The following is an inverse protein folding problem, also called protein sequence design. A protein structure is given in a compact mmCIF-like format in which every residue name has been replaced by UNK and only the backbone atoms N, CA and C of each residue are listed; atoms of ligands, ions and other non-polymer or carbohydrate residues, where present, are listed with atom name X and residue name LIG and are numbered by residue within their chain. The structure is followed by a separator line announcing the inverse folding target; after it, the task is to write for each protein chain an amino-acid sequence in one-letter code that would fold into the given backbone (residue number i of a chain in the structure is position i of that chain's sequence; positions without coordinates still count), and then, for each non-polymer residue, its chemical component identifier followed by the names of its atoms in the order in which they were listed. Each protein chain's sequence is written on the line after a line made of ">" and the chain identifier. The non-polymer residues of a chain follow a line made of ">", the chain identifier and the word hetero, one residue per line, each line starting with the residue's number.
data_IF_671971789779
#
_entry.id   IF_671971789779
#
_cell.length_a   1.000
_cell.length_b   1.000
_cell.length_c   1.000
_cell.angle_alpha   90.00
_cell.angle_beta   90.00
_cell.angle_gamma   90.00
#
_symmetry.space_group_name_H-M   'P 1'
#
loop_
_entity.id
_entity.type
_entity.pdbx_description
1 polymer ?
2 polymer ?
3 non-polymer ?
4 non-polymer ?
5 water ?
#
# COMPACT_ATOMS: atom_id res chain seq x y z
N UNK A 4 -34.74 23.19 -1.15
CA UNK A 4 -35.60 22.21 -0.47
C UNK A 4 -35.69 20.88 -1.23
N UNK A 5 -35.76 20.96 -2.56
CA UNK A 5 -35.71 19.76 -3.38
C UNK A 5 -34.28 19.29 -3.63
N UNK A 6 -34.10 17.98 -3.76
CA UNK A 6 -32.78 17.42 -4.05
C UNK A 6 -32.61 17.23 -5.55
N UNK A 7 -31.46 17.65 -6.06
CA UNK A 7 -31.18 17.59 -7.48
C UNK A 7 -29.96 16.73 -7.75
N UNK A 8 -30.07 15.87 -8.77
CA UNK A 8 -28.98 14.97 -9.15
C UNK A 8 -28.65 15.23 -10.60
N UNK A 9 -27.42 14.92 -10.99
CA UNK A 9 -27.00 15.05 -12.38
C UNK A 9 -27.72 14.01 -13.23
N UNK A 10 -27.79 14.27 -14.53
CA UNK A 10 -28.49 13.40 -15.46
C UNK A 10 -27.85 12.02 -15.54
N UNK A 11 -26.53 11.97 -15.57
CA UNK A 11 -25.82 10.73 -15.87
C UNK A 11 -24.45 10.70 -15.21
N UNK A 12 -24.38 11.25 -13.99
CA UNK A 12 -23.14 11.27 -13.21
C UNK A 12 -23.52 11.16 -11.74
N UNK A 13 -22.69 10.46 -10.98
CA UNK A 13 -22.85 10.42 -9.53
C UNK A 13 -21.67 11.14 -8.87
N UNK A 14 -21.87 11.61 -7.65
CA UNK A 14 -20.86 12.31 -6.87
C UNK A 14 -20.19 11.30 -5.93
N UNK A 15 -19.06 10.75 -6.37
CA UNK A 15 -18.37 9.73 -5.58
C UNK A 15 -17.34 10.33 -4.64
N UNK A 16 -17.06 11.63 -4.79
CA UNK A 16 -16.04 12.26 -3.97
C UNK A 16 -16.38 12.17 -2.49
N UNK A 17 -15.36 11.98 -1.67
CA UNK A 17 -15.57 11.82 -0.24
C UNK A 17 -14.95 12.99 0.50
N UNK A 18 -15.28 13.13 1.78
CA UNK A 18 -14.72 14.21 2.57
C UNK A 18 -13.26 13.92 2.84
N UNK A 19 -12.37 14.87 2.54
CA UNK A 19 -10.95 14.68 2.85
C UNK A 19 -10.79 14.67 4.38
N UNK A 20 -10.34 13.55 4.94
CA UNK A 20 -10.38 13.38 6.39
C UNK A 20 -9.07 12.91 7.00
N UNK A 21 -7.96 13.09 6.29
CA UNK A 21 -6.65 12.80 6.86
C UNK A 21 -6.11 14.03 7.57
N UNK A 22 -5.29 13.82 8.59
CA UNK A 22 -4.68 14.90 9.35
C UNK A 22 -3.32 15.20 8.74
N UNK A 23 -3.08 16.47 8.34
CA UNK A 23 -3.96 17.64 8.45
C UNK A 23 -5.02 17.72 7.38
N UNK A 24 -6.22 18.15 7.75
CA UNK A 24 -7.33 18.28 6.81
C UNK A 24 -7.32 19.64 6.13
N UNK A 25 -6.74 20.61 6.81
CA UNK A 25 -6.75 22.01 6.37
C UNK A 25 -5.43 22.29 5.67
N UNK A 26 -5.49 22.57 4.37
CA UNK A 26 -4.27 22.77 3.58
C UNK A 26 -3.97 24.24 3.34
N UNK A 27 -4.65 25.12 4.07
CA UNK A 27 -4.50 26.56 3.89
C UNK A 27 -3.08 27.06 4.07
N UNK A 28 -2.32 26.42 4.95
CA UNK A 28 -0.95 26.85 5.24
C UNK A 28 0.10 26.15 4.38
N UNK A 29 -0.33 25.38 3.38
CA UNK A 29 0.61 24.60 2.58
C UNK A 29 1.55 25.53 1.81
N UNK A 30 2.86 25.29 1.90
CA UNK A 30 3.83 26.00 1.07
C UNK A 30 3.52 25.85 -0.42
N UNK A 31 3.04 24.67 -0.81
CA UNK A 31 2.66 24.44 -2.21
C UNK A 31 1.15 24.25 -2.33
N UNK A 32 0.53 25.00 -3.23
CA UNK A 32 -0.93 24.97 -3.36
C UNK A 32 -1.33 24.60 -4.77
N UNK A 33 -1.38 23.29 -5.08
CA UNK A 33 -1.66 22.88 -6.44
C UNK A 33 -3.14 22.96 -6.77
N UNK A 34 -3.44 23.35 -8.01
CA UNK A 34 -4.80 23.46 -8.50
C UNK A 34 -4.87 22.68 -9.80
N UNK A 35 -5.93 21.90 -9.96
CA UNK A 35 -6.12 21.10 -11.17
C UNK A 35 -7.25 21.66 -12.01
N UNK A 36 -6.96 22.06 -13.24
CA UNK A 36 -8.01 22.57 -14.11
C UNK A 36 -8.40 21.50 -15.11
N UNK A 37 -9.70 21.40 -15.37
CA UNK A 37 -10.23 20.43 -16.33
C UNK A 37 -10.92 21.17 -17.48
N UNK A 38 -10.70 20.70 -18.71
CA UNK A 38 -11.30 21.32 -19.90
C UNK A 38 -12.79 21.64 -19.74
N UNK A 39 -13.17 22.82 -20.21
CA UNK A 39 -14.56 23.23 -20.28
C UNK A 39 -14.83 23.57 -21.73
N UNK A 40 -15.30 22.59 -22.49
CA UNK A 40 -15.51 22.75 -23.92
C UNK A 40 -16.95 23.14 -24.17
N UNK A 41 -17.16 24.21 -24.93
CA UNK A 41 -18.51 24.70 -25.22
C UNK A 41 -18.74 24.74 -26.73
N UNK A 42 -19.77 24.03 -27.19
CA UNK A 42 -20.14 24.04 -28.61
C UNK A 42 -21.32 24.96 -28.81
N UNK A 43 -21.34 25.67 -29.94
CA UNK A 43 -22.42 26.62 -30.22
C UNK A 43 -23.73 25.92 -30.58
N UNK A 44 -23.65 24.76 -31.23
CA UNK A 44 -24.85 24.03 -31.64
C UNK A 44 -24.70 22.53 -31.46
N UNK A 45 -25.83 21.82 -31.48
CA UNK A 45 -25.85 20.37 -31.39
C UNK A 45 -25.12 19.73 -32.57
N UNK A 46 -25.36 20.27 -33.77
CA UNK A 46 -24.67 19.81 -34.97
C UNK A 46 -23.15 19.94 -34.85
N UNK A 47 -22.70 21.05 -34.27
CA UNK A 47 -21.28 21.28 -34.02
C UNK A 47 -20.72 20.23 -33.05
N UNK A 48 -21.56 19.75 -32.14
CA UNK A 48 -21.08 18.88 -31.04
C UNK A 48 -21.29 17.40 -31.27
N UNK A 49 -22.41 17.04 -31.90
CA UNK A 49 -22.79 15.64 -32.05
C UNK A 49 -21.69 14.81 -32.71
N UNK A 50 -21.28 13.73 -32.04
CA UNK A 50 -20.27 12.84 -32.57
C UNK A 50 -18.84 13.35 -32.53
N UNK A 51 -18.62 14.54 -31.97
CA UNK A 51 -17.27 15.06 -31.84
C UNK A 51 -16.50 14.36 -30.72
N UNK A 52 -15.23 14.04 -30.96
CA UNK A 52 -14.32 13.59 -29.90
C UNK A 52 -13.58 14.79 -29.34
N UNK A 53 -13.61 14.94 -28.02
CA UNK A 53 -13.02 16.11 -27.40
C UNK A 53 -11.84 15.68 -26.54
N UNK A 54 -10.72 16.37 -26.68
CA UNK A 54 -9.57 16.13 -25.81
C UNK A 54 -9.78 16.84 -24.48
N UNK A 55 -9.91 16.08 -23.39
CA UNK A 55 -10.11 16.69 -22.09
C UNK A 55 -8.77 16.64 -21.35
N UNK A 56 -8.26 17.81 -20.98
CA UNK A 56 -6.98 17.86 -20.27
C UNK A 56 -7.20 18.06 -18.79
N UNK A 57 -6.31 17.45 -18.01
CA UNK A 57 -6.32 17.60 -16.57
C UNK A 57 -4.99 18.24 -16.22
N UNK A 58 -5.03 19.52 -15.91
CA UNK A 58 -3.84 20.35 -15.91
C UNK A 58 -3.53 20.89 -14.52
N UNK A 59 -2.32 20.64 -14.03
CA UNK A 59 -1.96 21.13 -12.70
C UNK A 59 -1.11 22.39 -12.78
N UNK A 60 -1.33 23.32 -11.84
CA UNK A 60 -0.50 24.51 -11.74
C UNK A 60 -0.12 24.75 -10.29
N UNK A 61 0.99 25.46 -10.09
CA UNK A 61 1.41 25.88 -8.77
C UNK A 61 2.29 24.87 -8.03
N UNK A 62 2.66 23.78 -8.71
CA UNK A 62 3.37 22.69 -8.05
C UNK A 62 4.66 22.21 -8.76
N UNK A 63 5.27 23.09 -9.55
CA UNK A 63 6.48 22.74 -10.31
C UNK A 63 7.62 22.28 -9.41
N UNK A 64 8.06 21.04 -9.56
CA UNK A 64 9.21 20.56 -8.81
C UNK A 64 8.87 20.31 -7.36
N UNK A 65 7.58 20.15 -7.07
CA UNK A 65 7.15 20.06 -5.67
C UNK A 65 6.33 18.81 -5.36
N UNK A 66 6.09 17.95 -6.35
CA UNK A 66 5.40 16.69 -6.05
C UNK A 66 6.05 15.49 -6.74
N UNK A 67 5.65 14.28 -6.31
CA UNK A 67 6.22 13.05 -6.85
C UNK A 67 5.20 11.92 -6.95
N UNK A 68 4.26 11.88 -6.01
CA UNK A 68 3.33 10.76 -5.90
C UNK A 68 1.89 11.25 -5.99
N UNK A 69 1.17 10.77 -7.00
CA UNK A 69 -0.21 11.20 -7.17
C UNK A 69 -1.13 10.04 -7.48
N UNK A 70 -2.41 10.24 -7.16
CA UNK A 70 -3.41 9.27 -7.53
C UNK A 70 -4.76 9.88 -7.27
N UNK A 71 -5.56 10.04 -8.32
CA UNK A 71 -6.90 10.56 -8.14
C UNK A 71 -7.89 9.98 -9.15
N UNK A 72 -9.18 10.10 -8.83
CA UNK A 72 -10.23 9.55 -9.65
C UNK A 72 -10.85 10.59 -10.59
N UNK A 73 -11.11 10.18 -11.83
CA UNK A 73 -11.81 10.98 -12.82
C UNK A 73 -13.06 10.22 -13.24
N UNK A 74 -14.20 10.90 -13.32
CA UNK A 74 -15.40 10.28 -13.86
C UNK A 74 -15.99 11.22 -14.88
N UNK A 75 -16.82 10.71 -15.78
CA UNK A 75 -17.49 11.57 -16.75
C UNK A 75 -18.93 11.11 -16.98
N UNK A 76 -19.75 12.05 -17.43
CA UNK A 76 -21.14 11.78 -17.82
C UNK A 76 -21.23 10.48 -18.61
N UNK A 77 -22.06 9.56 -18.15
CA UNK A 77 -22.20 8.23 -18.76
C UNK A 77 -22.60 8.28 -20.22
N UNK A 78 -23.19 9.39 -20.64
CA UNK A 78 -23.61 9.49 -22.04
C UNK A 78 -22.42 9.70 -22.98
N UNK A 79 -21.28 10.11 -22.42
CA UNK A 79 -20.09 10.31 -23.24
C UNK A 79 -19.44 8.97 -23.49
N UNK A 80 -18.74 8.83 -24.62
CA UNK A 80 -18.05 7.59 -24.93
C UNK A 80 -16.54 7.83 -24.91
N UNK A 81 -15.82 7.07 -24.08
CA UNK A 81 -14.38 7.28 -24.00
C UNK A 81 -13.68 6.62 -25.19
N UNK A 82 -12.68 7.30 -25.73
CA UNK A 82 -11.91 6.75 -26.84
C UNK A 82 -10.56 6.32 -26.27
N UNK A 83 -10.37 5.02 -26.12
CA UNK A 83 -9.17 4.48 -25.48
C UNK A 83 -7.90 4.71 -26.30
N UNK A 84 -6.75 4.72 -25.64
CA UNK A 84 -5.48 4.82 -26.34
C UNK A 84 -5.20 3.49 -27.02
N UNK A 85 -4.10 3.44 -27.74
CA UNK A 85 -3.69 2.23 -28.47
C UNK A 85 -3.48 1.03 -27.54
N UNK A 86 -3.31 1.29 -26.24
CA UNK A 86 -3.13 0.20 -25.27
C UNK A 86 -4.43 -0.19 -24.58
N UNK A 87 -5.51 0.53 -24.88
CA UNK A 87 -6.78 0.27 -24.23
C UNK A 87 -7.06 1.14 -23.01
N UNK A 88 -6.06 1.93 -22.61
CA UNK A 88 -6.22 2.82 -21.44
C UNK A 88 -7.18 3.95 -21.75
N UNK A 89 -7.90 4.41 -20.73
CA UNK A 89 -8.86 5.51 -20.93
C UNK A 89 -8.19 6.89 -20.83
N UNK A 90 -6.97 6.91 -20.31
CA UNK A 90 -6.23 8.16 -20.17
C UNK A 90 -4.78 7.99 -20.60
N UNK A 91 -4.19 9.11 -21.00
CA UNK A 91 -2.83 9.16 -21.52
C UNK A 91 -2.05 10.26 -20.79
N UNK A 92 -0.86 9.95 -20.30
CA UNK A 92 -0.09 10.93 -19.52
C UNK A 92 0.31 12.11 -20.40
N UNK A 93 0.54 13.26 -19.76
CA UNK A 93 0.91 14.47 -20.48
C UNK A 93 2.25 14.97 -20.04
N UNK A 94 2.61 16.16 -20.51
CA UNK A 94 3.97 16.68 -20.29
C UNK A 94 4.31 16.92 -18.82
N UNK A 95 3.29 17.12 -17.98
CA UNK A 95 3.54 17.38 -16.56
C UNK A 95 4.20 16.17 -15.89
N UNK A 96 4.00 14.99 -16.47
CA UNK A 96 4.46 13.73 -15.89
C UNK A 96 5.65 13.16 -16.65
N UNK A 97 6.23 13.97 -17.55
CA UNK A 97 7.33 13.52 -18.38
C UNK A 97 8.53 13.04 -17.56
N UNK A 98 8.80 13.69 -16.44
CA UNK A 98 9.95 13.32 -15.61
C UNK A 98 9.62 12.31 -14.50
N UNK A 99 8.37 11.82 -14.50
CA UNK A 99 7.92 10.81 -13.54
C UNK A 99 7.88 9.46 -14.24
N UNK A 100 8.83 8.59 -13.86
CA UNK A 100 9.01 7.28 -14.50
C UNK A 100 7.80 6.37 -14.33
N UNK A 101 7.08 6.56 -13.23
CA UNK A 101 5.91 5.75 -12.92
C UNK A 101 4.68 6.56 -13.29
N UNK A 102 3.81 6.00 -14.13
CA UNK A 102 2.55 6.64 -14.49
C UNK A 102 1.63 5.57 -15.03
N UNK A 103 0.40 5.53 -14.54
CA UNK A 103 -0.52 4.45 -14.87
C UNK A 103 -1.96 4.92 -14.85
N UNK A 104 -2.67 4.68 -15.95
CA UNK A 104 -4.10 4.93 -16.04
C UNK A 104 -4.85 3.62 -15.92
N UNK A 105 -5.80 3.56 -14.99
CA UNK A 105 -6.56 2.33 -14.76
C UNK A 105 -8.03 2.58 -15.05
N UNK A 106 -8.59 1.84 -16.00
CA UNK A 106 -9.98 2.06 -16.41
C UNK A 106 -10.97 1.73 -15.30
N UNK A 107 -12.04 2.53 -15.22
CA UNK A 107 -13.00 2.41 -14.11
C UNK A 107 -14.43 2.75 -14.54
N UNK A 108 -14.94 2.05 -15.54
CA UNK A 108 -16.32 2.28 -15.97
C UNK A 108 -16.43 3.61 -16.71
N UNK A 109 -17.30 4.49 -16.24
CA UNK A 109 -17.39 5.85 -16.79
C UNK A 109 -16.34 6.73 -16.13
N UNK A 110 -15.11 6.25 -16.13
CA UNK A 110 -14.04 6.96 -15.46
C UNK A 110 -12.75 6.19 -15.52
N UNK A 111 -11.74 6.73 -14.84
CA UNK A 111 -10.41 6.18 -14.89
C UNK A 111 -9.71 6.61 -13.60
N UNK A 112 -8.77 5.81 -13.13
CA UNK A 112 -7.96 6.21 -12.00
C UNK A 112 -6.55 6.48 -12.51
N UNK A 113 -5.99 7.65 -12.17
CA UNK A 113 -4.70 8.05 -12.72
C UNK A 113 -3.71 8.31 -11.60
N UNK A 114 -2.53 7.70 -11.73
CA UNK A 114 -1.53 7.75 -10.68
C UNK A 114 -0.12 7.94 -11.23
N UNK A 115 0.78 8.48 -10.41
CA UNK A 115 2.15 8.65 -10.86
C UNK A 115 3.12 8.55 -9.69
N UNK A 116 4.38 8.30 -10.02
CA UNK A 116 5.45 8.24 -9.04
C UNK A 116 6.72 8.71 -9.66
N UNK A 117 7.68 9.12 -8.83
CA UNK A 117 8.92 9.69 -9.30
C UNK A 117 9.98 9.52 -8.21
N UNK A 118 11.24 9.39 -8.62
CA UNK A 118 12.32 9.13 -7.68
C UNK A 118 12.86 10.37 -7.00
N UNK A 119 12.22 11.50 -7.31
CA UNK A 119 12.48 12.77 -6.63
C UNK A 119 11.25 13.61 -6.92
N UNK A 120 11.24 14.86 -6.47
CA UNK A 120 10.10 15.74 -6.74
C UNK A 120 10.13 16.28 -8.17
N UNK A 121 9.94 15.38 -9.12
CA UNK A 121 10.08 15.72 -10.54
C UNK A 121 8.72 16.06 -11.16
N UNK A 122 7.67 16.03 -10.34
CA UNK A 122 6.35 16.46 -10.81
C UNK A 122 6.44 17.89 -11.34
N UNK A 123 5.79 18.16 -12.47
CA UNK A 123 5.85 19.48 -13.10
C UNK A 123 4.45 20.04 -13.29
N UNK A 124 4.37 21.34 -13.57
CA UNK A 124 3.08 21.94 -13.90
C UNK A 124 2.74 21.59 -15.35
N UNK A 125 1.46 21.65 -15.69
CA UNK A 125 1.02 21.34 -17.05
C UNK A 125 0.01 20.22 -17.11
N UNK A 126 -0.17 19.68 -18.31
CA UNK A 126 -1.11 18.58 -18.50
C UNK A 126 -0.60 17.26 -17.87
N UNK A 127 -1.30 16.76 -16.86
CA UNK A 127 -0.94 15.47 -16.27
C UNK A 127 -1.51 14.31 -17.06
N UNK A 128 -2.75 14.46 -17.52
CA UNK A 128 -3.46 13.40 -18.22
C UNK A 128 -4.41 14.01 -19.26
N UNK A 129 -4.63 13.29 -20.35
CA UNK A 129 -5.71 13.57 -21.28
C UNK A 129 -6.62 12.37 -21.42
N UNK A 130 -7.89 12.65 -21.67
CA UNK A 130 -8.90 11.64 -21.94
C UNK A 130 -9.65 12.17 -23.15
N UNK A 131 -9.86 11.32 -24.16
CA UNK A 131 -10.67 11.68 -25.31
C UNK A 131 -12.08 11.17 -25.11
N UNK A 132 -13.05 12.10 -25.13
CA UNK A 132 -14.44 11.75 -24.90
C UNK A 132 -15.30 12.14 -26.10
N UNK A 133 -16.07 11.18 -26.61
CA UNK A 133 -16.93 11.46 -27.77
C UNK A 133 -18.36 11.85 -27.37
N UNK A 134 -18.82 12.98 -27.91
CA UNK A 134 -20.20 13.46 -27.70
C UNK A 134 -21.22 12.57 -28.44
N UNK A 135 -22.33 12.20 -27.78
CA UNK A 135 -23.27 11.30 -28.44
C UNK A 135 -23.96 11.92 -29.66
N UNK A 136 -24.41 11.08 -30.58
CA UNK A 136 -25.03 11.55 -31.81
C UNK A 136 -26.33 12.30 -31.53
N UNK A 137 -27.02 11.92 -30.46
CA UNK A 137 -28.31 12.51 -30.14
C UNK A 137 -28.20 13.70 -29.20
N UNK A 138 -27.02 14.31 -29.15
CA UNK A 138 -26.83 15.50 -28.32
C UNK A 138 -27.77 16.63 -28.74
N UNK A 139 -28.23 17.41 -27.76
CA UNK A 139 -29.15 18.51 -28.02
C UNK A 139 -28.59 19.81 -27.47
N UNK A 140 -29.05 20.92 -28.03
CA UNK A 140 -28.72 22.23 -27.48
C UNK A 140 -29.07 22.28 -26.00
N UNK A 141 -28.20 22.89 -25.20
CA UNK A 141 -28.46 23.02 -23.78
C UNK A 141 -27.83 21.91 -22.97
N UNK A 142 -27.42 20.85 -23.65
CA UNK A 142 -26.86 19.68 -22.94
C UNK A 142 -25.51 20.00 -22.30
N UNK A 143 -25.31 19.43 -21.11
CA UNK A 143 -24.04 19.55 -20.40
C UNK A 143 -23.61 18.15 -19.94
N UNK A 144 -22.39 17.76 -20.28
CA UNK A 144 -21.83 16.48 -19.87
C UNK A 144 -20.68 16.77 -18.90
N UNK A 145 -20.95 16.68 -17.59
CA UNK A 145 -19.92 17.06 -16.61
C UNK A 145 -18.79 16.05 -16.53
N UNK A 146 -17.62 16.53 -16.11
CA UNK A 146 -16.44 15.70 -15.96
C UNK A 146 -15.90 16.00 -14.57
N UNK A 147 -15.70 14.95 -13.76
CA UNK A 147 -15.44 15.11 -12.34
C UNK A 147 -14.08 14.55 -11.94
N UNK A 148 -13.34 15.32 -11.15
CA UNK A 148 -12.15 14.82 -10.44
C UNK A 148 -12.58 14.64 -9.00
N UNK A 149 -12.35 13.46 -8.43
CA UNK A 149 -12.86 13.18 -7.10
C UNK A 149 -11.81 12.53 -6.22
N UNK A 150 -11.87 12.85 -4.93
CA UNK A 150 -11.03 12.22 -3.92
C UNK A 150 -11.78 11.04 -3.36
N UNK A 151 -11.13 9.87 -3.33
CA UNK A 151 -11.74 8.72 -2.66
C UNK A 151 -10.81 8.15 -1.62
N UNK A 152 -11.39 7.53 -0.59
CA UNK A 152 -10.60 6.94 0.48
C UNK A 152 -11.32 5.72 1.04
N UNK A 153 -10.55 4.74 1.49
CA UNK A 153 -11.10 3.67 2.32
C UNK A 153 -9.98 3.19 3.25
N UNK A 154 -10.31 2.32 4.23
CA UNK A 154 -9.24 1.94 5.16
C UNK A 154 -8.06 1.23 4.49
N UNK A 155 -8.23 0.69 3.29
CA UNK A 155 -7.11 0.00 2.62
C UNK A 155 -6.15 0.96 1.90
N UNK A 156 -6.70 2.02 1.33
CA UNK A 156 -5.88 3.00 0.60
C UNK A 156 -6.73 4.19 0.23
N UNK A 157 -6.06 5.30 -0.08
CA UNK A 157 -6.75 6.49 -0.51
C UNK A 157 -5.97 7.22 -1.60
N UNK A 158 -6.60 8.26 -2.13
CA UNK A 158 -6.03 9.05 -3.21
C UNK A 158 -4.92 9.95 -2.67
N UNK A 159 -4.01 10.36 -3.56
CA UNK A 159 -2.76 10.96 -3.11
C UNK A 159 -2.36 12.16 -3.95
N UNK A 160 -1.66 13.10 -3.33
CA UNK A 160 -0.94 14.13 -4.06
C UNK A 160 0.12 14.70 -3.14
N UNK A 161 1.29 14.08 -3.14
CA UNK A 161 2.28 14.40 -2.12
C UNK A 161 3.66 14.41 -2.73
N UNK A 162 4.65 14.74 -1.90
CA UNK A 162 6.01 14.82 -2.41
C UNK A 162 6.73 13.48 -2.22
N UNK A 163 7.99 13.43 -2.64
CA UNK A 163 8.69 12.17 -2.73
C UNK A 163 8.82 11.49 -1.36
N UNK A 164 9.08 12.29 -0.34
CA UNK A 164 9.26 11.76 1.02
C UNK A 164 7.96 11.74 1.82
N UNK A 165 6.88 12.19 1.19
CA UNK A 165 5.59 12.34 1.86
C UNK A 165 5.76 13.08 3.17
N UNK A 166 6.41 14.23 3.08
CA UNK A 166 6.75 15.03 4.25
C UNK A 166 5.53 15.73 4.82
N UNK A 167 5.73 16.46 5.91
CA UNK A 167 4.69 17.28 6.51
C UNK A 167 4.14 18.26 5.50
N UNK A 168 5.03 18.89 4.73
CA UNK A 168 4.59 19.82 3.68
C UNK A 168 3.93 19.06 2.53
N UNK A 169 4.38 17.84 2.28
CA UNK A 169 3.75 16.99 1.28
C UNK A 169 2.31 16.72 1.62
N UNK A 170 2.06 16.46 2.90
CA UNK A 170 0.71 16.16 3.37
C UNK A 170 -0.17 17.42 3.40
N UNK A 171 0.44 18.57 3.63
CA UNK A 171 -0.29 19.83 3.57
C UNK A 171 -0.68 20.14 2.13
N UNK A 172 0.25 19.87 1.21
CA UNK A 172 0.00 20.07 -0.21
C UNK A 172 -1.14 19.16 -0.65
N UNK A 173 -1.15 17.95 -0.11
CA UNK A 173 -2.16 16.97 -0.47
C UNK A 173 -3.55 17.44 -0.05
N UNK A 174 -3.64 17.93 1.18
CA UNK A 174 -4.91 18.43 1.68
C UNK A 174 -5.35 19.60 0.84
N UNK A 175 -4.42 20.50 0.50
CA UNK A 175 -4.78 21.63 -0.36
C UNK A 175 -5.34 21.13 -1.68
N UNK A 176 -4.63 20.19 -2.30
CA UNK A 176 -5.05 19.67 -3.62
C UNK A 176 -6.49 19.20 -3.62
N UNK A 177 -6.83 18.37 -2.64
CA UNK A 177 -8.15 17.75 -2.64
C UNK A 177 -9.25 18.65 -2.10
N UNK A 178 -8.92 19.58 -1.19
CA UNK A 178 -9.94 20.44 -0.61
C UNK A 178 -10.12 21.79 -1.31
N UNK A 179 -9.08 22.27 -1.98
CA UNK A 179 -9.13 23.59 -2.62
C UNK A 179 -8.66 23.54 -4.06
N UNK A 180 -7.89 22.52 -4.40
CA UNK A 180 -7.31 22.41 -5.73
C UNK A 180 -8.28 21.84 -6.76
N UNK A 181 -9.29 21.11 -6.30
CA UNK A 181 -10.31 20.58 -7.19
C UNK A 181 -11.70 20.96 -6.67
N UNK A 182 -12.71 20.80 -7.51
CA UNK A 182 -14.08 21.01 -7.07
C UNK A 182 -14.64 19.76 -6.42
N UNK A 183 -15.61 19.95 -5.54
CA UNK A 183 -16.27 18.85 -4.86
C UNK A 183 -17.51 19.39 -4.18
N UNK A 184 -18.29 18.55 -3.52
CA UNK A 184 -19.49 19.05 -2.84
C UNK A 184 -19.11 20.02 -1.72
N UNK A 185 -17.89 19.90 -1.21
CA UNK A 185 -17.41 20.81 -0.17
C UNK A 185 -16.81 22.08 -0.76
N UNK A 186 -16.33 21.99 -2.00
CA UNK A 186 -15.82 23.16 -2.72
C UNK A 186 -16.46 23.22 -4.09
N UNK A 187 -17.75 23.60 -4.13
CA UNK A 187 -18.54 23.50 -5.36
C UNK A 187 -18.15 24.50 -6.44
N UNK A 188 -18.23 24.07 -7.69
CA UNK A 188 -18.14 24.99 -8.81
C UNK A 188 -19.32 25.96 -8.80
N UNK A 189 -19.08 27.18 -9.27
CA UNK A 189 -20.18 28.13 -9.51
C UNK A 189 -20.37 28.31 -11.01
N UNK A 190 -19.67 27.50 -11.80
CA UNK A 190 -19.80 27.54 -13.25
C UNK A 190 -21.26 27.28 -13.64
N UNK A 191 -21.83 28.16 -14.47
CA UNK A 191 -23.25 28.10 -14.78
C UNK A 191 -23.68 26.77 -15.42
N UNK A 192 -22.84 26.22 -16.30
CA UNK A 192 -23.13 24.93 -16.94
C UNK A 192 -23.19 23.79 -15.92
N UNK A 193 -22.26 23.79 -14.98
CA UNK A 193 -22.27 22.77 -13.92
C UNK A 193 -23.46 22.93 -12.98
N UNK A 194 -23.85 24.17 -12.72
CA UNK A 194 -25.04 24.45 -11.92
C UNK A 194 -26.26 23.89 -12.65
N UNK A 195 -26.33 24.15 -13.95
CA UNK A 195 -27.43 23.67 -14.79
C UNK A 195 -27.47 22.15 -14.81
N UNK A 196 -26.28 21.54 -14.86
CA UNK A 196 -26.17 20.09 -14.91
C UNK A 196 -26.42 19.44 -13.55
N UNK A 197 -26.68 20.26 -12.54
CA UNK A 197 -26.78 19.78 -11.15
C UNK A 197 -25.56 18.95 -10.75
N UNK A 198 -24.39 19.44 -11.13
CA UNK A 198 -23.15 18.70 -10.94
C UNK A 198 -22.04 19.64 -10.50
N UNK A 199 -22.31 20.45 -9.47
CA UNK A 199 -21.34 21.44 -9.01
C UNK A 199 -20.16 20.81 -8.25
N UNK A 200 -20.24 19.51 -7.98
CA UNK A 200 -19.10 18.79 -7.41
C UNK A 200 -18.09 18.46 -8.50
N UNK A 201 -18.55 18.56 -9.76
CA UNK A 201 -17.71 18.25 -10.92
C UNK A 201 -16.79 19.43 -11.26
N UNK A 202 -15.95 19.25 -12.28
CA UNK A 202 -14.78 20.10 -12.49
C UNK A 202 -14.68 20.72 -13.87
N UNK A 203 -14.99 19.92 -14.88
CA UNK A 203 -15.00 20.43 -16.25
C UNK A 203 -16.24 19.86 -16.87
N UNK A 204 -16.33 19.98 -18.20
CA UNK A 204 -17.51 19.52 -18.93
C UNK A 204 -17.35 19.68 -20.43
N UNK A 205 -18.24 19.02 -21.16
CA UNK A 205 -18.49 19.39 -22.55
C UNK A 205 -19.93 19.84 -22.54
N UNK A 206 -20.15 21.08 -23.01
CA UNK A 206 -21.47 21.69 -22.97
C UNK A 206 -21.87 22.14 -24.37
N UNK A 207 -23.17 22.27 -24.59
CA UNK A 207 -23.68 22.77 -25.86
C UNK A 207 -24.59 23.95 -25.54
N UNK A 208 -24.30 25.11 -26.11
CA UNK A 208 -25.06 26.33 -25.80
C UNK A 208 -26.56 26.13 -25.92
N UNK A 209 -27.31 26.86 -25.09
CA UNK A 209 -28.76 26.80 -25.09
C UNK A 209 -29.32 27.38 -26.37
N UNK A 210 -30.45 26.84 -26.82
CA UNK A 210 -31.14 27.38 -27.97
C UNK A 210 -31.65 28.79 -27.70
N UNK B 5 11.02 -42.90 53.89
CA UNK B 5 12.35 -43.47 54.03
C UNK B 5 12.89 -43.85 52.66
N UNK B 6 12.00 -44.41 51.85
CA UNK B 6 12.32 -44.85 50.50
C UNK B 6 12.68 -43.65 49.61
N UNK B 7 13.86 -43.70 49.01
CA UNK B 7 14.34 -42.62 48.18
C UNK B 7 13.85 -42.79 46.74
N UNK B 8 13.34 -41.72 46.15
CA UNK B 8 12.99 -41.75 44.73
C UNK B 8 13.46 -40.47 44.05
N UNK B 9 13.47 -40.49 42.71
CA UNK B 9 13.77 -39.30 41.91
C UNK B 9 12.54 -38.93 41.10
N UNK B 10 12.35 -37.63 40.87
CA UNK B 10 11.24 -37.17 40.06
C UNK B 10 11.63 -35.86 39.40
N UNK B 11 11.07 -35.59 38.23
CA UNK B 11 11.28 -34.33 37.54
C UNK B 11 10.75 -33.18 38.37
N UNK B 12 11.59 -32.17 38.60
CA UNK B 12 11.18 -30.99 39.35
C UNK B 12 10.77 -29.88 38.42
N UNK B 13 11.55 -29.70 37.35
CA UNK B 13 11.20 -28.72 36.34
C UNK B 13 11.88 -29.05 35.01
N UNK B 14 11.39 -28.43 33.95
CA UNK B 14 11.83 -28.74 32.60
C UNK B 14 11.75 -27.50 31.75
N UNK B 15 12.80 -27.22 31.00
CA UNK B 15 12.87 -25.99 30.22
C UNK B 15 13.66 -26.23 28.94
N UNK B 16 13.47 -25.34 27.97
CA UNK B 16 14.15 -25.48 26.69
C UNK B 16 15.03 -24.24 26.45
N UNK B 17 16.15 -24.44 25.78
CA UNK B 17 16.94 -23.31 25.29
C UNK B 17 16.93 -23.40 23.78
N UNK B 18 16.63 -22.29 23.14
CA UNK B 18 16.44 -22.30 21.69
C UNK B 18 17.27 -21.23 21.04
N UNK B 19 17.99 -21.63 20.00
CA UNK B 19 18.69 -20.70 19.12
C UNK B 19 17.81 -20.57 17.87
N UNK B 20 17.34 -19.36 17.59
CA UNK B 20 16.47 -19.17 16.45
C UNK B 20 16.82 -17.88 15.73
N UNK B 21 16.31 -17.73 14.50
CA UNK B 21 16.53 -16.51 13.74
C UNK B 21 15.17 -15.93 13.35
N UNK B 22 15.14 -14.64 13.03
CA UNK B 22 13.95 -13.95 12.54
C UNK B 22 13.37 -14.63 11.31
N UNK B 23 12.07 -14.43 11.10
CA UNK B 23 11.46 -14.84 9.84
C UNK B 23 10.49 -13.77 9.40
N UNK B 24 10.47 -13.49 8.09
CA UNK B 24 9.56 -12.50 7.50
C UNK B 24 8.44 -13.21 6.77
N UNK B 25 7.20 -12.74 6.92
CA UNK B 25 6.08 -13.39 6.25
C UNK B 25 5.07 -12.38 5.70
N UNK B 26 4.33 -12.78 4.67
CA UNK B 26 3.19 -11.98 4.21
C UNK B 26 1.96 -12.36 5.03
N UNK B 27 1.04 -11.41 5.20
CA UNK B 27 -0.16 -11.64 5.99
C UNK B 27 -1.05 -12.75 5.43
N UNK B 28 -0.86 -13.07 4.16
CA UNK B 28 -1.69 -14.08 3.49
C UNK B 28 -1.15 -15.51 3.63
N UNK B 29 0.09 -15.65 4.11
CA UNK B 29 0.72 -16.98 4.15
C UNK B 29 0.11 -17.90 5.20
N UNK B 30 0.09 -19.19 4.91
CA UNK B 30 -0.62 -20.12 5.78
C UNK B 30 0.31 -20.94 6.67
N UNK B 31 1.60 -20.60 6.66
CA UNK B 31 2.57 -21.41 7.38
C UNK B 31 3.84 -20.65 7.78
N UNK B 32 4.21 -20.74 9.06
CA UNK B 32 5.53 -20.28 9.50
C UNK B 32 6.58 -21.33 9.14
N UNK B 33 7.83 -20.92 8.99
CA UNK B 33 8.89 -21.84 8.58
C UNK B 33 9.72 -22.28 9.80
N UNK B 34 9.70 -23.58 10.10
CA UNK B 34 10.46 -24.12 11.24
C UNK B 34 11.97 -23.99 11.06
N UNK B 35 12.40 -23.57 9.87
CA UNK B 35 13.81 -23.36 9.61
C UNK B 35 14.35 -22.21 10.46
N UNK B 36 13.46 -21.37 10.98
CA UNK B 36 13.84 -20.32 11.93
C UNK B 36 14.49 -20.94 13.17
N UNK B 37 14.06 -22.15 13.51
CA UNK B 37 14.56 -22.84 14.71
C UNK B 37 15.87 -23.57 14.39
N UNK B 38 16.99 -23.01 14.84
CA UNK B 38 18.30 -23.56 14.50
C UNK B 38 18.68 -24.69 15.43
N UNK B 39 18.34 -24.54 16.71
CA UNK B 39 18.67 -25.58 17.67
C UNK B 39 17.82 -25.41 18.91
N UNK B 40 17.38 -26.51 19.47
CA UNK B 40 16.56 -26.49 20.67
C UNK B 40 16.99 -27.62 21.56
N UNK B 41 17.36 -27.29 22.79
CA UNK B 41 17.86 -28.30 23.73
C UNK B 41 16.95 -28.34 24.95
N UNK B 42 16.44 -29.52 25.27
CA UNK B 42 15.52 -29.68 26.40
C UNK B 42 16.29 -30.08 27.65
N UNK B 43 16.13 -29.32 28.72
CA UNK B 43 16.77 -29.64 30.00
C UNK B 43 15.72 -30.16 30.99
N UNK B 44 16.06 -31.22 31.70
CA UNK B 44 15.14 -31.79 32.69
C UNK B 44 15.81 -31.88 34.06
N UNK B 45 15.26 -31.15 35.03
CA UNK B 45 15.84 -31.11 36.36
C UNK B 45 15.15 -32.11 37.29
N UNK B 46 15.93 -32.93 37.99
CA UNK B 46 15.40 -33.89 38.93
C UNK B 46 15.70 -33.50 40.38
N UNK B 47 14.84 -33.95 41.29
CA UNK B 47 15.16 -33.95 42.71
C UNK B 47 15.12 -35.39 43.19
N UNK B 48 16.06 -35.77 44.03
CA UNK B 48 16.05 -37.08 44.60
C UNK B 48 15.92 -36.89 46.09
N UNK B 49 15.12 -37.73 46.74
CA UNK B 49 14.91 -37.60 48.16
C UNK B 49 13.80 -38.50 48.67
N UNK B 50 13.30 -38.17 49.84
CA UNK B 50 12.28 -39.00 50.48
C UNK B 50 11.31 -38.13 51.25
N UNK B 51 10.24 -38.75 51.73
CA UNK B 51 9.31 -38.08 52.62
C UNK B 51 9.49 -38.72 53.99
N UNK B 52 9.78 -37.90 55.00
CA UNK B 52 9.98 -38.43 56.34
C UNK B 52 8.68 -38.93 56.93
N UNK B 53 8.78 -39.63 58.06
CA UNK B 53 7.60 -40.14 58.75
C UNK B 53 6.65 -38.99 59.15
N UNK B 54 7.20 -37.81 59.36
CA UNK B 54 6.40 -36.64 59.73
C UNK B 54 5.75 -36.00 58.50
N UNK B 55 5.91 -36.65 57.35
CA UNK B 55 5.26 -36.21 56.13
C UNK B 55 5.98 -35.06 55.42
N UNK B 56 7.11 -34.63 55.97
CA UNK B 56 7.89 -33.56 55.35
C UNK B 56 8.85 -34.11 54.29
N UNK B 57 8.79 -33.53 53.10
CA UNK B 57 9.66 -33.91 51.99
C UNK B 57 11.10 -33.45 52.24
N UNK B 58 12.05 -34.36 52.04
CA UNK B 58 13.47 -34.05 52.13
C UNK B 58 14.11 -34.22 50.75
N UNK B 59 14.83 -33.21 50.28
CA UNK B 59 15.55 -33.33 49.02
C UNK B 59 17.03 -33.54 49.32
N UNK B 60 17.56 -34.66 48.82
CA UNK B 60 18.95 -35.01 49.07
C UNK B 60 19.88 -34.54 47.94
N UNK B 61 19.29 -34.33 46.76
CA UNK B 61 20.03 -34.21 45.52
C UNK B 61 19.28 -33.41 44.45
N UNK B 62 19.96 -32.49 43.77
CA UNK B 62 19.36 -31.84 42.61
C UNK B 62 20.32 -32.01 41.43
N UNK B 63 19.79 -32.32 40.25
CA UNK B 63 20.63 -32.65 39.11
C UNK B 63 19.78 -32.62 37.85
N UNK B 64 20.43 -32.59 36.69
CA UNK B 64 19.71 -32.71 35.42
C UNK B 64 20.09 -34.01 34.73
N UNK B 65 19.20 -34.55 33.91
CA UNK B 65 19.57 -35.69 33.08
C UNK B 65 20.28 -35.06 31.88
N UNK B 66 20.83 -35.88 30.99
CA UNK B 66 21.53 -35.33 29.83
C UNK B 66 20.56 -34.56 28.94
N UNK B 67 20.91 -33.31 28.62
CA UNK B 67 20.04 -32.47 27.82
C UNK B 67 19.79 -33.12 26.45
N UNK B 68 18.60 -32.92 25.88
CA UNK B 68 18.21 -33.63 24.67
C UNK B 68 17.95 -32.63 23.56
N UNK B 69 18.53 -32.87 22.39
CA UNK B 69 18.28 -32.04 21.22
C UNK B 69 16.90 -32.38 20.67
N UNK B 70 15.98 -31.41 20.67
CA UNK B 70 14.63 -31.66 20.19
C UNK B 70 14.29 -30.74 19.02
N UNK B 71 15.32 -30.14 18.43
CA UNK B 71 15.17 -29.15 17.35
C UNK B 71 14.13 -29.58 16.32
N UNK B 72 14.24 -30.82 15.88
CA UNK B 72 13.44 -31.36 14.79
C UNK B 72 11.98 -31.59 15.17
N UNK B 73 11.70 -31.66 16.47
CA UNK B 73 10.36 -31.98 16.96
C UNK B 73 9.50 -30.74 17.23
N UNK B 74 10.09 -29.56 17.09
CA UNK B 74 9.35 -28.33 17.41
C UNK B 74 8.48 -27.85 16.26
N UNK B 75 7.23 -27.50 16.58
CA UNK B 75 6.30 -26.94 15.59
C UNK B 75 5.79 -25.60 16.11
N UNK B 76 5.01 -24.90 15.30
CA UNK B 76 4.39 -23.66 15.75
C UNK B 76 2.91 -23.87 16.06
N UNK B 77 2.50 -25.13 16.22
CA UNK B 77 1.14 -25.46 16.56
C UNK B 77 0.18 -25.05 15.46
N UNK B 78 -0.89 -24.34 15.83
CA UNK B 78 -1.90 -23.93 14.86
C UNK B 78 -1.70 -22.52 14.35
N UNK B 79 -0.74 -21.79 14.93
CA UNK B 79 -0.49 -20.41 14.51
C UNK B 79 0.03 -20.33 13.08
N UNK B 80 -0.42 -19.31 12.36
CA UNK B 80 -0.03 -19.06 10.98
C UNK B 80 0.09 -17.55 10.80
N UNK B 81 0.81 -17.11 9.77
CA UNK B 81 0.87 -15.67 9.52
C UNK B 81 -0.54 -15.07 9.36
N UNK B 82 -1.41 -15.76 8.63
CA UNK B 82 -2.74 -15.24 8.35
C UNK B 82 -3.57 -15.09 9.61
N UNK B 83 -3.43 -16.02 10.55
CA UNK B 83 -4.23 -15.94 11.77
C UNK B 83 -3.57 -15.21 12.93
N UNK B 84 -2.37 -14.70 12.69
CA UNK B 84 -1.60 -13.97 13.70
C UNK B 84 -1.54 -12.47 13.38
N UNK B 85 -1.50 -12.17 12.10
CA UNK B 85 -1.36 -10.79 11.63
C UNK B 85 -2.42 -9.83 12.18
N UNK B 86 -1.94 -8.74 12.78
CA UNK B 86 -2.80 -7.62 13.16
C UNK B 86 -2.15 -6.31 12.72
N UNK B 87 -2.91 -5.50 11.98
CA UNK B 87 -2.39 -4.21 11.56
C UNK B 87 -2.32 -3.27 12.77
N UNK B 88 -1.11 -2.95 13.20
CA UNK B 88 -0.87 -2.02 14.30
C UNK B 88 0.22 -1.04 13.88
N UNK B 89 0.03 0.24 14.18
CA UNK B 89 0.95 1.29 13.75
C UNK B 89 2.35 1.08 14.31
N UNK B 90 3.34 1.03 13.42
CA UNK B 90 4.76 0.91 13.80
C UNK B 90 5.07 -0.35 14.60
N UNK B 91 4.30 -1.42 14.37
CA UNK B 91 4.48 -2.67 15.12
C UNK B 91 4.28 -3.86 14.20
N UNK B 92 5.36 -4.60 13.91
CA UNK B 92 5.28 -5.72 12.97
C UNK B 92 5.84 -7.04 13.49
N UNK B 93 6.35 -7.04 14.71
CA UNK B 93 6.96 -8.26 15.24
C UNK B 93 5.99 -9.01 16.15
N UNK B 94 6.07 -10.34 16.11
CA UNK B 94 5.22 -11.19 16.94
C UNK B 94 6.08 -12.27 17.55
N UNK B 95 5.74 -12.69 18.76
CA UNK B 95 6.38 -13.84 19.40
C UNK B 95 5.48 -15.07 19.29
N UNK B 96 5.93 -16.05 18.52
CA UNK B 96 5.16 -17.26 18.25
C UNK B 96 5.65 -18.41 19.12
N UNK B 97 4.77 -18.95 20.00
CA UNK B 97 5.16 -20.06 20.87
C UNK B 97 5.49 -21.31 20.08
N UNK B 98 6.55 -22.02 20.49
CA UNK B 98 6.84 -23.31 19.88
C UNK B 98 6.08 -24.38 20.62
N UNK B 99 5.86 -25.51 19.95
CA UNK B 99 5.16 -26.62 20.57
C UNK B 99 5.99 -27.88 20.44
N UNK B 100 5.92 -28.71 21.47
CA UNK B 100 6.65 -29.94 21.50
C UNK B 100 5.69 -30.96 22.07
N UNK B 101 5.43 -32.02 21.30
CA UNK B 101 4.40 -33.00 21.67
C UNK B 101 3.10 -32.29 22.01
N UNK B 102 2.73 -31.31 21.19
CA UNK B 102 1.46 -30.58 21.34
C UNK B 102 1.31 -29.76 22.63
N UNK B 103 2.43 -29.37 23.23
CA UNK B 103 2.38 -28.48 24.39
C UNK B 103 3.45 -27.42 24.26
N UNK B 104 3.23 -26.25 24.86
CA UNK B 104 4.25 -25.20 24.86
C UNK B 104 5.36 -25.63 25.80
N UNK B 105 6.49 -24.95 25.70
CA UNK B 105 7.63 -25.20 26.59
C UNK B 105 8.03 -23.91 27.27
N UNK B 106 8.63 -24.02 28.44
CA UNK B 106 9.19 -22.84 29.11
C UNK B 106 10.67 -22.69 28.77
N UNK B 107 11.13 -21.45 28.63
CA UNK B 107 12.56 -21.20 28.46
C UNK B 107 13.26 -21.22 29.81
N UNK B 108 14.54 -20.90 29.85
CA UNK B 108 15.29 -20.97 31.12
C UNK B 108 14.73 -20.07 32.22
N UNK B 109 14.03 -19.01 31.82
CA UNK B 109 13.56 -18.01 32.78
C UNK B 109 12.07 -18.18 33.13
N UNK B 110 11.50 -19.30 32.76
CA UNK B 110 10.13 -19.61 33.14
C UNK B 110 9.04 -19.06 32.22
N UNK B 111 9.44 -18.42 31.12
CA UNK B 111 8.46 -17.91 30.17
C UNK B 111 8.26 -18.86 28.99
N UNK B 112 7.07 -18.86 28.40
CA UNK B 112 6.82 -19.69 27.22
C UNK B 112 7.84 -19.39 26.13
N UNK B 113 8.49 -20.43 25.62
CA UNK B 113 9.52 -20.27 24.60
C UNK B 113 8.88 -19.87 23.29
N UNK B 114 9.34 -18.76 22.71
CA UNK B 114 8.77 -18.25 21.48
C UNK B 114 9.85 -17.93 20.46
N UNK B 115 9.42 -17.80 19.21
CA UNK B 115 10.28 -17.38 18.12
C UNK B 115 9.74 -16.08 17.50
N UNK B 116 10.64 -15.17 17.12
CA UNK B 116 10.22 -13.87 16.60
C UNK B 116 9.85 -13.94 15.11
N UNK B 117 8.69 -13.41 14.74
CA UNK B 117 8.39 -13.28 13.30
C UNK B 117 7.94 -11.85 12.99
N UNK B 118 8.09 -11.46 11.72
CA UNK B 118 7.57 -10.17 11.24
C UNK B 118 6.57 -10.47 10.13
N UNK B 119 5.40 -9.84 10.20
CA UNK B 119 4.35 -10.13 9.24
C UNK B 119 3.83 -8.82 8.68
N UNK B 120 3.76 -8.71 7.35
CA UNK B 120 3.28 -7.48 6.77
C UNK B 120 2.53 -7.69 5.47
N UNK B 121 2.06 -6.60 4.87
CA UNK B 121 1.34 -6.68 3.60
C UNK B 121 2.36 -6.62 2.49
N UNK B 122 2.29 -7.55 1.55
CA UNK B 122 3.16 -7.46 0.38
C UNK B 122 2.92 -6.10 -0.27
N UNK B 123 3.99 -5.47 -0.74
CA UNK B 123 3.92 -4.14 -1.32
C UNK B 123 4.08 -2.96 -0.36
N UNK B 124 4.00 -3.22 0.95
CA UNK B 124 3.97 -2.12 1.93
C UNK B 124 5.37 -1.62 2.32
N UNK B 125 6.06 -1.06 1.33
CA UNK B 125 7.42 -0.53 1.50
C UNK B 125 7.64 0.38 2.70
N UNK B 126 6.71 1.30 2.94
CA UNK B 126 6.91 2.25 4.04
C UNK B 126 6.29 1.80 5.37
N UNK B 127 5.86 0.55 5.43
CA UNK B 127 5.46 -0.07 6.69
C UNK B 127 4.38 0.74 7.42
N UNK B 128 3.32 1.11 6.71
CA UNK B 128 2.22 1.84 7.32
C UNK B 128 0.90 1.08 7.18
N UNK B 129 1.00 -0.22 6.92
CA UNK B 129 -0.17 -1.10 6.82
C UNK B 129 -1.09 -0.72 5.65
N UNK B 130 -0.56 0.02 4.70
CA UNK B 130 -1.32 0.48 3.54
C UNK B 130 -0.48 0.24 2.29
N UNK B 131 -1.06 -0.34 1.24
CA UNK B 131 -0.33 -0.49 -0.02
C UNK B 131 -0.83 0.57 -0.97
N UNK B 132 0.03 1.55 -1.29
CA UNK B 132 -0.40 2.62 -2.17
C UNK B 132 0.73 3.18 -3.01
N UNK B 133 0.46 4.29 -3.69
CA UNK B 133 1.44 4.87 -4.60
C UNK B 133 2.72 5.32 -3.91
N UNK B 134 2.64 5.63 -2.62
CA UNK B 134 3.83 6.06 -1.89
C UNK B 134 4.84 4.91 -1.79
N UNK B 135 4.32 3.69 -1.66
CA UNK B 135 5.19 2.53 -1.62
C UNK B 135 5.90 2.32 -2.95
N UNK B 136 5.16 2.52 -4.04
CA UNK B 136 5.75 2.42 -5.38
C UNK B 136 6.86 3.45 -5.57
N UNK B 137 6.58 4.69 -5.18
CA UNK B 137 7.58 5.76 -5.26
C UNK B 137 8.81 5.46 -4.40
N UNK B 138 8.58 4.95 -3.19
CA UNK B 138 9.72 4.68 -2.31
C UNK B 138 10.59 3.58 -2.92
N UNK B 139 9.94 2.57 -3.50
CA UNK B 139 10.67 1.49 -4.13
C UNK B 139 11.45 2.02 -5.33
N UNK B 140 10.80 2.83 -6.16
CA UNK B 140 11.47 3.43 -7.32
C UNK B 140 12.65 4.30 -6.89
N UNK B 141 12.44 5.04 -5.82
CA UNK B 141 13.46 5.97 -5.33
C UNK B 141 14.69 5.20 -4.87
N UNK B 142 14.45 4.06 -4.22
CA UNK B 142 15.56 3.22 -3.76
C UNK B 142 16.34 2.66 -4.94
N UNK B 143 15.62 2.23 -5.98
CA UNK B 143 16.27 1.73 -7.19
C UNK B 143 17.17 2.80 -7.82
N UNK B 144 16.66 4.03 -7.92
CA UNK B 144 17.41 5.10 -8.56
C UNK B 144 18.66 5.44 -7.75
N UNK B 145 18.52 5.46 -6.42
CA UNK B 145 19.65 5.73 -5.55
C UNK B 145 20.75 4.66 -5.69
N UNK B 146 20.35 3.39 -5.58
CA UNK B 146 21.31 2.29 -5.64
C UNK B 146 21.83 2.03 -7.05
N UNK B 147 21.25 2.69 -8.05
CA UNK B 147 21.76 2.61 -9.41
C UNK B 147 22.74 3.74 -9.69
N UNK B 148 22.97 4.58 -8.68
CA UNK B 148 23.91 5.69 -8.80
C UNK B 148 25.29 5.27 -8.29
N UNK B 149 26.32 5.69 -9.02
CA UNK B 149 27.70 5.40 -8.63
C UNK B 149 27.99 5.81 -7.19
N UNK B 150 28.60 4.91 -6.43
CA UNK B 150 28.96 5.20 -5.05
C UNK B 150 27.87 4.84 -4.06
N UNK B 151 26.78 4.26 -4.54
CA UNK B 151 25.68 3.90 -3.65
C UNK B 151 25.20 2.46 -3.83
N UNK B 152 24.87 1.81 -2.72
CA UNK B 152 24.23 0.50 -2.80
C UNK B 152 23.35 0.20 -1.61
N UNK B 153 22.90 -1.04 -1.53
CA UNK B 153 22.05 -1.51 -0.46
C UNK B 153 22.59 -1.19 0.93
N UNK B 154 23.92 -1.06 1.05
CA UNK B 154 24.52 -0.82 2.36
C UNK B 154 24.51 0.65 2.79
N UNK B 155 24.39 1.56 1.83
CA UNK B 155 24.43 2.98 2.14
C UNK B 155 23.09 3.69 1.93
N UNK B 156 22.14 2.98 1.34
CA UNK B 156 20.81 3.54 1.08
C UNK B 156 19.73 2.78 1.85
N UNK B 157 18.85 3.54 2.50
CA UNK B 157 17.69 2.94 3.16
C UNK B 157 16.53 2.89 2.17
N UNK B 158 15.75 1.82 2.17
CA UNK B 158 14.61 1.67 1.27
C UNK B 158 13.33 2.26 1.83
N UNK B 159 13.03 1.92 3.08
CA UNK B 159 11.77 2.32 3.70
C UNK B 159 11.81 3.70 4.33
N UNK B 160 10.79 4.52 4.04
CA UNK B 160 10.60 5.81 4.74
C UNK B 160 10.12 5.63 6.20
N UNK B 161 9.79 4.41 6.59
CA UNK B 161 9.26 4.14 7.95
C UNK B 161 10.15 4.73 9.04
N UNK B 162 9.56 5.30 10.09
CA UNK B 162 10.33 5.70 11.27
C UNK B 162 11.05 4.51 11.89
N UNK B 163 10.57 3.31 11.62
CA UNK B 163 11.19 2.10 12.18
C UNK B 163 12.58 1.87 11.59
N UNK B 164 12.77 2.33 10.35
CA UNK B 164 14.06 2.27 9.72
C UNK B 164 14.85 3.53 10.04
N UNK B 165 14.16 4.67 10.03
CA UNK B 165 14.75 5.95 10.35
C UNK B 165 15.98 6.29 9.54
N UNK B 166 15.94 5.98 8.24
CA UNK B 166 17.06 6.29 7.35
C UNK B 166 18.26 5.37 7.53
N UNK B 167 18.12 4.34 8.35
CA UNK B 167 19.24 3.46 8.70
C UNK B 167 19.37 2.28 7.76
N UNK B 168 20.40 2.29 6.90
CA UNK B 168 20.49 1.28 5.83
C UNK B 168 20.63 -0.15 6.34
N UNK B 169 21.02 -0.31 7.60
CA UNK B 169 21.24 -1.65 8.14
C UNK B 169 20.19 -2.08 9.16
N UNK B 170 19.07 -1.38 9.20
CA UNK B 170 17.96 -1.80 10.06
C UNK B 170 17.34 -3.12 9.59
N UNK B 171 16.96 -3.96 10.53
CA UNK B 171 16.26 -5.20 10.21
C UNK B 171 14.92 -4.88 9.53
N UNK B 172 14.34 -3.73 9.87
CA UNK B 172 13.08 -3.33 9.23
C UNK B 172 13.28 -2.97 7.77
N UNK B 173 14.51 -2.63 7.38
CA UNK B 173 14.77 -2.38 5.97
C UNK B 173 14.89 -3.69 5.21
N UNK B 174 15.38 -4.73 5.88
CA UNK B 174 15.34 -6.05 5.29
C UNK B 174 13.90 -6.50 5.12
N UNK B 175 13.07 -6.21 6.13
CA UNK B 175 11.65 -6.58 6.12
C UNK B 175 10.93 -5.81 5.01
N UNK B 176 11.23 -4.52 4.92
CA UNK B 176 10.65 -3.68 3.86
C UNK B 176 11.04 -4.22 2.48
N UNK B 177 12.31 -4.58 2.31
CA UNK B 177 12.77 -5.17 1.05
C UNK B 177 12.00 -6.43 0.72
N UNK B 178 11.79 -7.29 1.73
CA UNK B 178 11.01 -8.50 1.54
C UNK B 178 9.58 -8.16 1.08
N UNK B 179 8.99 -7.13 1.68
CA UNK B 179 7.64 -6.75 1.29
C UNK B 179 7.61 -6.13 -0.11
N UNK B 180 8.68 -5.42 -0.48
CA UNK B 180 8.70 -4.65 -1.73
C UNK B 180 9.06 -5.49 -2.95
N UNK B 181 9.70 -6.64 -2.70
CA UNK B 181 10.22 -7.48 -3.76
C UNK B 181 9.10 -8.32 -4.33
N UNK B 182 8.13 -7.66 -4.97
CA UNK B 182 6.92 -8.31 -5.46
C UNK B 182 7.21 -9.04 -6.76
N UNK B 183 8.31 -8.66 -7.40
CA UNK B 183 8.74 -9.31 -8.63
C UNK B 183 10.08 -9.97 -8.33
N UNK B 184 10.06 -11.28 -8.10
CA UNK B 184 11.28 -12.04 -7.82
C UNK B 184 11.58 -12.98 -8.98
N UNK B 185 12.64 -12.68 -9.73
CA UNK B 185 12.95 -13.48 -10.91
C UNK B 185 13.31 -14.92 -10.54
N UNK B 186 13.96 -15.09 -9.39
CA UNK B 186 14.44 -16.40 -8.96
C UNK B 186 13.32 -17.33 -8.50
N UNK B 187 12.15 -16.76 -8.20
CA UNK B 187 11.06 -17.53 -7.64
C UNK B 187 11.34 -17.97 -6.21
N UNK B 188 10.78 -19.11 -5.82
CA UNK B 188 10.88 -19.65 -4.45
C UNK B 188 12.31 -19.93 -4.01
N UNK B 189 13.23 -20.01 -4.97
CA UNK B 189 14.61 -20.36 -4.65
C UNK B 189 15.37 -19.24 -3.93
N UNK B 190 14.90 -18.00 -4.08
CA UNK B 190 15.34 -16.93 -3.20
C UNK B 190 14.38 -16.95 -2.02
N UNK B 191 14.85 -17.45 -0.87
CA UNK B 191 13.98 -17.68 0.27
C UNK B 191 13.62 -16.38 1.01
N UNK B 192 12.66 -16.47 1.90
CA UNK B 192 12.26 -15.35 2.75
C UNK B 192 13.39 -14.86 3.66
N UNK B 193 14.45 -15.65 3.81
CA UNK B 193 15.57 -15.20 4.65
C UNK B 193 16.60 -14.32 3.94
N UNK B 194 16.39 -14.05 2.65
CA UNK B 194 17.30 -13.15 1.93
C UNK B 194 17.32 -11.75 2.57
N UNK B 195 18.50 -11.14 2.63
CA UNK B 195 18.61 -9.79 3.15
C UNK B 195 18.38 -8.81 2.04
N UNK B 196 18.20 -7.53 2.39
CA UNK B 196 17.93 -6.50 1.39
C UNK B 196 19.01 -6.48 0.32
N UNK B 197 20.26 -6.57 0.74
CA UNK B 197 21.37 -6.55 -0.22
C UNK B 197 21.36 -7.76 -1.17
N UNK B 198 20.66 -8.82 -0.78
CA UNK B 198 20.64 -10.03 -1.59
C UNK B 198 19.48 -10.04 -2.60
N UNK B 199 18.63 -9.02 -2.52
CA UNK B 199 17.47 -8.91 -3.42
C UNK B 199 17.70 -7.91 -4.55
N UNK B 200 16.90 -8.02 -5.60
CA UNK B 200 16.88 -7.02 -6.66
C UNK B 200 15.60 -6.22 -6.53
N UNK B 201 15.73 -4.99 -6.03
CA UNK B 201 14.60 -4.11 -5.86
C UNK B 201 14.71 -3.08 -6.96
N UNK B 202 13.87 -3.19 -7.98
CA UNK B 202 14.03 -2.33 -9.15
C UNK B 202 12.74 -1.66 -9.61
N UNK B 203 12.79 -1.03 -10.78
CA UNK B 203 11.63 -0.34 -11.32
C UNK B 203 10.48 -1.27 -11.64
N UNK B 204 10.77 -2.55 -11.85
CA UNK B 204 9.71 -3.54 -12.11
C UNK B 204 8.94 -3.82 -10.82
N UNK B 205 9.66 -3.93 -9.71
CA UNK B 205 8.98 -3.99 -8.41
C UNK B 205 8.12 -2.75 -8.21
N UNK B 206 8.66 -1.58 -8.53
CA UNK B 206 7.93 -0.33 -8.28
C UNK B 206 6.68 -0.20 -9.16
N UNK B 207 6.81 -0.59 -10.43
CA UNK B 207 5.68 -0.54 -11.38
C UNK B 207 4.55 -1.49 -10.97
N UNK B 208 4.91 -2.71 -10.60
CA UNK B 208 3.98 -3.61 -9.91
C UNK B 208 3.96 -2.85 -8.60
N UNK B 209 2.99 -3.01 -7.73
CA UNK B 209 2.82 -2.10 -6.58
C UNK B 209 2.06 -0.89 -7.05
N UNK B 210 2.60 -0.09 -7.98
CA UNK B 210 1.79 1.01 -8.52
C UNK B 210 0.53 0.46 -9.17
N UNK B 211 0.70 -0.57 -10.00
CA UNK B 211 -0.45 -1.17 -10.68
C UNK B 211 -1.36 -1.88 -9.69
N UNK B 212 -0.78 -2.47 -8.66
CA UNK B 212 -1.59 -3.06 -7.61
C UNK B 212 -2.42 -1.92 -7.01
N UNK B 213 -1.77 -0.81 -6.70
CA UNK B 213 -2.48 0.33 -6.14
C UNK B 213 -3.59 0.85 -7.08
N UNK B 214 -3.27 1.01 -8.37
CA UNK B 214 -4.29 1.51 -9.27
C UNK B 214 -5.46 0.54 -9.42
N UNK B 215 -5.17 -0.75 -9.57
CA UNK B 215 -6.26 -1.71 -9.70
C UNK B 215 -7.09 -1.77 -8.43
N UNK B 216 -6.45 -1.68 -7.26
CA UNK B 216 -7.20 -1.66 -6.00
C UNK B 216 -8.16 -0.47 -5.94
N UNK B 217 -7.87 0.57 -6.71
CA UNK B 217 -8.60 1.84 -6.63
C UNK B 217 -9.74 1.94 -7.63
N UNK B 218 -9.93 0.90 -8.42
CA UNK B 218 -11.10 0.88 -9.32
C UNK B 218 -12.09 -0.20 -8.89
N UNK B 219 -13.33 -0.09 -9.36
CA UNK B 219 -14.41 -0.97 -8.89
C UNK B 219 -14.12 -2.46 -9.13
N UNK B 220 -13.52 -2.77 -10.26
CA UNK B 220 -13.27 -4.16 -10.65
C UNK B 220 -12.41 -4.93 -9.66
N UNK B 221 -11.42 -4.29 -9.05
CA UNK B 221 -10.46 -5.01 -8.23
C UNK B 221 -10.42 -4.60 -6.76
N UNK B 222 -11.27 -3.66 -6.37
CA UNK B 222 -11.27 -3.16 -4.99
C UNK B 222 -11.34 -4.31 -3.98
N UNK B 223 -12.32 -5.20 -4.17
CA UNK B 223 -12.54 -6.31 -3.23
C UNK B 223 -11.44 -7.36 -3.29
N UNK B 224 -10.97 -7.67 -4.51
CA UNK B 224 -9.86 -8.59 -4.68
C UNK B 224 -8.64 -8.11 -3.88
N UNK B 225 -8.32 -6.83 -4.01
CA UNK B 225 -7.17 -6.29 -3.31
C UNK B 225 -7.31 -6.43 -1.80
N UNK B 226 -8.53 -6.20 -1.31
CA UNK B 226 -8.79 -6.18 0.11
C UNK B 226 -8.91 -7.60 0.68
N UNK B 227 -9.54 -8.49 -0.08
CA UNK B 227 -9.86 -9.82 0.44
C UNK B 227 -8.81 -10.87 0.12
N UNK B 228 -8.36 -10.90 -1.13
CA UNK B 228 -7.32 -11.83 -1.56
C UNK B 228 -6.27 -11.10 -2.39
N UNK B 229 -5.44 -10.30 -1.72
CA UNK B 229 -4.48 -9.47 -2.46
C UNK B 229 -3.56 -10.34 -3.30
N UNK B 230 -3.35 -11.58 -2.86
CA UNK B 230 -2.44 -12.47 -3.57
C UNK B 230 -2.85 -12.79 -5.00
N UNK B 231 -4.16 -12.88 -5.25
CA UNK B 231 -4.65 -13.08 -6.60
C UNK B 231 -4.43 -11.82 -7.46
N UNK B 232 -4.47 -10.65 -6.83
CA UNK B 232 -4.22 -9.41 -7.56
C UNK B 232 -2.72 -9.27 -7.83
N UNK B 233 -1.89 -9.65 -6.87
CA UNK B 233 -0.45 -9.61 -7.11
C UNK B 233 -0.08 -10.48 -8.31
N UNK B 234 -0.66 -11.69 -8.39
CA UNK B 234 -0.35 -12.58 -9.51
C UNK B 234 -0.74 -11.96 -10.86
N UNK B 235 -1.86 -11.23 -10.87
CA UNK B 235 -2.30 -10.57 -12.08
C UNK B 235 -1.33 -9.45 -12.46
N UNK B 236 -0.94 -8.64 -11.49
CA UNK B 236 -0.10 -7.49 -11.80
C UNK B 236 1.34 -7.89 -12.14
N UNK B 237 1.81 -9.04 -11.64
CA UNK B 237 3.17 -9.49 -11.95
C UNK B 237 3.22 -10.40 -13.18
N UNK B 238 2.07 -10.62 -13.81
CA UNK B 238 2.01 -11.43 -15.01
C UNK B 238 2.06 -12.91 -14.75
N UNK B 239 1.95 -13.29 -13.47
CA UNK B 239 2.02 -14.70 -13.09
C UNK B 239 0.65 -15.40 -13.14
N UNK B 240 -0.36 -14.69 -13.60
CA UNK B 240 -1.72 -15.23 -13.73
C UNK B 240 -2.62 -14.32 -14.56
X LIG C 1 -14.87 17.09 -8.23
X LIG D 1 1.40 7.88 7.11
X LIG D 1 1.94 6.54 6.88
X LIG D 1 0.25 8.10 6.23
X LIG D 1 0.97 7.99 8.50
X LIG D 1 2.44 8.87 6.85
X LIG E 1 -21.98 4.63 -8.78
X LIG E 1 -21.80 4.63 -10.23
X LIG E 1 -23.41 4.62 -8.46
X LIG E 1 -21.38 3.45 -8.19
X LIG E 1 -21.36 5.84 -8.22
X LIG F 1 -33.40 20.83 -12.13
X LIG F 1 -32.28 21.70 -11.77
X LIG F 1 -33.35 20.53 -13.56
X LIG F 1 -33.32 19.59 -11.36
X LIG F 1 -34.65 21.53 -11.81
X LIG G 1 -6.33 19.87 10.77
X LIG G 1 -5.55 20.36 9.64
X LIG G 1 -7.51 20.72 10.93
X LIG G 1 -6.73 18.48 10.56
X LIG G 1 -5.51 19.94 11.98
X LIG H 1 -27.93 18.06 -18.96
X LIG H 1 -28.42 19.45 -18.94
X LIG H 1 -27.37 17.74 -20.27
X LIG H 1 -26.90 17.90 -17.90
X LIG H 1 -29.05 17.17 -18.74
X LIG I 1 2.57 1.64 2.66
X LIG J 1 12.48 -7.57 -7.60
#
# INVERSE_FOLDING_TARGET
>A
MTHHHHHHAMALTDRGMTYDLDPKDGSSAATKPVLEVTKKVFDTAADAAGQTVTVEFKVSGAEGKYATTGYHIYWDERLEVVATKTGAYAKKGAALEDSSLAKAENNGNGVFVASGADDDFGADGVMWTVELKVPADAKAGDVYPIDVAYQWDPSKGDLFTDNKDSAQGKLMQAYFFTQGIKSSSNPSTDEYLVKANATYADGYIAIKAGEP
>B
MGSSNTVTSAVKTQYVEIESVDGFYFNTEDKFDTAQIKKAVLHTVYNEGYTGDDGVAVVLREYESEPVDITAELTFGDATPANTYKAVENKFDYEIPVYYNNATLKDAEGNDATVTVYIGLKGDTDLNNIVDGRDATATLTYYAATSTDGKDATTVALSPSTLVGGNPESVYDDFSAFLSDVKVDAGKELTRFAKKAERLIDGRDASSILTFYTKSSVDQYKDMAANEPNKLWDIVTGDAEEE
>C hetero
1 CA CA
>D hetero
1 SO4 S O1 O2 O3 O4
>E hetero
1 SO4 S O1 O2 O3 O4
>F hetero
1 SO4 S O1 O2 O3 O4
>G hetero
1 SO4 S O1 O2 O3 O4
>H hetero
1 SO4 S O1 O2 O3 O4
>I hetero
1 CA CA
>J hetero
1 CA CA
#
